data_IF_199699848802
#
_entry.id   IF_199699848802
#
_cell.length_a   1.000
_cell.length_b   1.000
_cell.length_c   1.000
_cell.angle_alpha   90.00
_cell.angle_beta   90.00
_cell.angle_gamma   90.00
#
_symmetry.space_group_name_H-M   'P 1'
#
loop_
_entity.id
_entity.type
_entity.pdbx_description
1 polymer ?
#
# COMPACT_ATOMS: atom_id res chain seq x y z
N UNK A 1 -48.54 -98.46 14.79
CA UNK A 1 -47.42 -97.40 15.66
C UNK A 1 -47.77 -96.22 15.33
N UNK A 2 -47.89 -95.45 16.74
CA UNK A 2 -48.32 -93.86 16.60
C UNK A 2 -47.29 -93.18 15.95
N UNK A 3 -47.15 -92.21 14.76
CA UNK A 3 -46.56 -91.67 14.28
C UNK A 3 -46.51 -90.37 14.93
N UNK A 4 -47.72 -89.79 15.23
CA UNK A 4 -47.83 -88.30 16.08
C UNK A 4 -47.16 -88.07 16.97
N UNK A 5 -46.02 -88.63 18.00
CA UNK A 5 -45.40 -87.94 19.16
C UNK A 5 -43.86 -87.82 18.38
N UNK A 6 -43.64 -88.54 17.27
CA UNK A 6 -42.60 -87.71 16.23
C UNK A 6 -42.63 -86.47 15.75
N UNK A 7 -44.05 -86.68 14.97
CA UNK A 7 -44.30 -85.19 14.59
C UNK A 7 -44.24 -84.27 14.98
N UNK A 8 -44.46 -84.46 16.41
CA UNK A 8 -44.55 -82.89 17.04
C UNK A 8 -43.39 -82.97 17.81
N UNK A 9 -42.33 -83.80 18.12
CA UNK A 9 -41.13 -83.57 18.66
C UNK A 9 -40.63 -82.52 16.92
N UNK A 10 -40.52 -82.87 15.90
CA UNK A 10 -40.07 -82.31 14.76
C UNK A 10 -40.46 -81.20 15.09
N UNK A 11 -42.07 -80.91 14.94
CA UNK A 11 -42.49 -79.35 15.23
C UNK A 11 -41.78 -78.64 16.25
N UNK A 12 -41.27 -79.01 17.79
CA UNK A 12 -40.92 -78.49 18.37
C UNK A 12 -39.68 -78.14 18.16
N UNK A 13 -38.91 -78.92 18.24
CA UNK A 13 -36.65 -78.52 17.60
C UNK A 13 -37.23 -77.57 16.41
N UNK A 14 -38.05 -77.74 15.36
CA UNK A 14 -38.20 -76.87 14.28
C UNK A 14 -38.56 -75.33 14.98
N UNK A 15 -39.59 -75.48 15.82
CA UNK A 15 -39.78 -74.00 16.34
C UNK A 15 -38.66 -73.22 17.21
N UNK A 16 -38.34 -73.96 17.86
CA UNK A 16 -36.99 -74.29 18.83
C UNK A 16 -35.71 -73.52 17.87
N UNK A 17 -35.57 -74.12 16.93
CA UNK A 17 -34.61 -73.51 15.92
C UNK A 17 -34.95 -72.62 15.34
N UNK A 18 -35.70 -72.16 14.97
CA UNK A 18 -36.37 -70.75 14.46
C UNK A 18 -35.97 -69.50 15.68
N UNK A 19 -37.35 -70.07 16.32
CA UNK A 19 -36.93 -69.23 17.56
C UNK A 19 -35.29 -68.71 17.83
N UNK A 20 -34.32 -68.99 17.88
CA UNK A 20 -33.01 -68.91 17.97
C UNK A 20 -32.35 -68.27 16.81
N UNK A 21 -33.11 -68.90 16.16
CA UNK A 21 -32.27 -67.60 14.59
C UNK A 21 -32.90 -66.47 14.89
N UNK A 22 -34.00 -66.24 15.29
CA UNK A 22 -35.26 -64.80 15.31
C UNK A 22 -33.88 -64.14 16.37
N UNK A 23 -33.45 -64.91 17.22
CA UNK A 23 -33.10 -64.21 18.92
C UNK A 23 -31.83 -63.84 18.53
N UNK A 24 -30.98 -64.13 17.20
CA UNK A 24 -29.56 -64.12 17.35
C UNK A 24 -29.46 -63.56 16.02
N UNK A 25 -30.21 -62.94 15.19
CA UNK A 25 -30.90 -62.19 14.32
C UNK A 25 -31.01 -60.67 14.40
N UNK A 26 -31.61 -60.81 15.82
CA UNK A 26 -31.83 -59.36 16.78
C UNK A 26 -31.00 -58.89 17.35
N UNK A 27 -30.34 -59.45 18.11
CA UNK A 27 -28.98 -59.15 18.42
C UNK A 27 -28.27 -59.01 17.49
N UNK A 28 -27.99 -59.27 16.44
CA UNK A 28 -26.76 -58.61 15.68
C UNK A 28 -27.18 -57.40 15.14
N UNK A 29 -28.99 -57.18 14.70
CA UNK A 29 -29.21 -56.04 14.61
C UNK A 29 -29.22 -54.82 15.13
N UNK A 30 -28.88 -55.07 16.85
CA UNK A 30 -28.76 -54.08 17.63
C UNK A 30 -27.67 -53.96 17.98
N UNK A 31 -26.52 -54.76 17.84
CA UNK A 31 -25.00 -54.45 17.65
C UNK A 31 -25.18 -53.54 16.97
N UNK A 32 -25.36 -53.92 15.41
CA UNK A 32 -24.92 -53.38 14.40
C UNK A 32 -25.56 -51.64 14.41
N UNK A 33 -26.94 -51.56 14.99
CA UNK A 33 -26.81 -50.09 15.49
C UNK A 33 -26.43 -49.77 16.47
N UNK A 34 -26.01 -50.24 17.64
CA UNK A 34 -25.10 -49.29 18.91
C UNK A 34 -24.00 -48.95 18.12
N UNK A 35 -23.33 -50.08 17.10
CA UNK A 35 -21.85 -49.36 16.23
C UNK A 35 -22.46 -47.98 15.18
N UNK A 36 -23.36 -48.37 14.72
CA UNK A 36 -23.58 -47.30 14.08
C UNK A 36 -23.93 -45.62 14.89
N UNK A 37 -24.57 -46.06 15.69
CA UNK A 37 -24.82 -44.72 16.53
C UNK A 37 -24.08 -43.94 17.21
N UNK A 38 -22.56 -45.44 17.83
CA UNK A 38 -21.55 -44.61 18.10
C UNK A 38 -20.63 -44.14 17.19
N UNK A 39 -20.56 -44.58 15.99
CA UNK A 39 -19.93 -43.94 14.41
C UNK A 39 -20.58 -43.11 14.02
N UNK A 40 -21.62 -42.47 14.21
CA UNK A 40 -22.20 -41.31 14.07
C UNK A 40 -21.73 -40.09 15.05
N UNK A 41 -22.03 -40.23 16.17
CA UNK A 41 -21.64 -39.85 17.39
C UNK A 41 -20.45 -39.12 17.51
N UNK A 42 -18.91 -40.34 17.14
CA UNK A 42 -17.56 -40.27 16.85
C UNK A 42 -17.96 -38.69 15.84
N UNK A 43 -18.42 -39.08 14.24
CA UNK A 43 -17.85 -38.58 13.28
C UNK A 43 -18.59 -36.54 13.41
N UNK A 44 -19.88 -36.64 14.24
CA UNK A 44 -20.22 -35.51 14.88
C UNK A 44 -19.30 -34.26 15.91
N UNK A 45 -19.00 -35.08 16.71
CA UNK A 45 -17.48 -34.84 17.61
C UNK A 45 -16.63 -34.34 16.68
N UNK A 46 -16.22 -35.13 15.55
CA UNK A 46 -14.75 -34.73 14.55
C UNK A 46 -15.32 -33.42 13.96
N UNK A 47 -16.75 -33.83 13.58
CA UNK A 47 -17.11 -32.20 12.57
C UNK A 47 -16.83 -30.90 13.40
N UNK A 48 -17.58 -30.88 14.62
CA UNK A 48 -17.48 -30.25 15.43
C UNK A 48 -16.21 -29.17 15.52
N UNK A 49 -15.31 -30.38 16.39
CA UNK A 49 -13.78 -30.04 16.49
C UNK A 49 -13.30 -28.73 15.26
N UNK A 50 -13.37 -29.54 13.59
CA UNK A 50 -12.71 -29.39 12.76
C UNK A 50 -13.76 -28.13 12.75
N UNK A 51 -14.77 -27.55 12.63
CA UNK A 51 -15.58 -26.38 12.61
C UNK A 51 -15.31 -25.15 13.41
N UNK A 52 -14.79 -25.87 14.50
CA UNK A 52 -14.39 -25.04 15.30
C UNK A 52 -13.38 -24.29 15.07
N UNK A 53 -12.11 -25.24 14.98
CA UNK A 53 -11.16 -24.72 14.66
C UNK A 53 -10.56 -24.08 12.85
N UNK A 54 -11.58 -24.45 11.85
CA UNK A 54 -11.65 -23.42 10.85
C UNK A 54 -12.22 -21.89 11.30
N UNK A 55 -13.29 -22.12 11.91
CA UNK A 55 -14.05 -20.72 12.47
C UNK A 55 -12.74 -19.83 13.24
N UNK A 56 -12.01 -20.27 14.13
CA UNK A 56 -11.03 -19.83 14.80
C UNK A 56 -9.99 -19.29 13.84
N UNK A 57 -9.28 -20.25 12.94
CA UNK A 57 -8.86 -19.65 12.02
C UNK A 57 -9.23 -18.57 10.86
N UNK A 58 -10.60 -18.89 10.84
CA UNK A 58 -11.40 -17.77 9.94
C UNK A 58 -11.18 -16.18 10.90
N UNK A 59 -11.63 -16.47 11.62
CA UNK A 59 -11.31 -15.05 12.68
C UNK A 59 -10.06 -14.50 12.92
N UNK A 60 -8.86 -15.49 12.81
CA UNK A 60 -7.59 -14.55 13.45
C UNK A 60 -7.05 -14.27 11.80
N UNK A 61 -7.15 -14.71 10.50
CA UNK A 61 -7.28 -14.21 9.16
C UNK A 61 -8.26 -12.89 9.03
N UNK A 62 -8.96 -13.28 9.64
CA UNK A 62 -9.75 -11.74 9.21
C UNK A 62 -9.46 -10.48 9.83
N UNK A 63 -9.34 -11.14 11.70
CA UNK A 63 -8.68 -9.83 12.16
C UNK A 63 -7.06 -9.06 11.76
N UNK A 64 -6.05 -9.98 10.90
CA UNK A 64 -4.63 -9.76 10.48
C UNK A 64 -5.02 -8.54 9.42
N UNK A 65 -6.04 -9.63 8.27
CA UNK A 65 -6.68 -8.66 7.29
C UNK A 65 -7.24 -7.27 7.86
N UNK A 66 -7.76 -7.03 8.54
CA UNK A 66 -8.38 -5.93 8.47
C UNK A 66 -7.20 -4.72 9.60
N UNK A 67 -6.51 -5.11 10.52
CA UNK A 67 -5.50 -4.78 11.07
C UNK A 67 -4.54 -4.07 10.08
N UNK A 68 -4.25 -5.09 8.70
CA UNK A 68 -3.57 -4.28 7.95
C UNK A 68 -4.24 -3.11 6.74
N UNK A 69 -5.24 -3.38 6.85
CA UNK A 69 -6.35 -2.55 5.86
C UNK A 69 -6.10 -1.26 6.84
N UNK A 70 -6.22 -1.57 8.08
CA UNK A 70 -6.73 -0.09 8.92
C UNK A 70 -5.08 0.65 8.90
N UNK A 71 -3.76 0.28 8.66
CA UNK A 71 -2.78 0.32 8.54
C UNK A 71 -2.49 0.92 7.50
N UNK A 72 -3.03 0.54 6.52
CA UNK A 72 -2.73 0.87 5.10
C UNK A 72 -3.06 2.13 4.53
N UNK A 73 -4.91 2.21 5.15
CA UNK A 73 -5.56 3.73 4.87
C UNK A 73 -5.00 4.32 5.97
N UNK A 74 -4.84 4.27 7.33
CA UNK A 74 -3.46 4.89 7.54
C UNK A 74 -2.68 5.99 7.53
N UNK A 75 -1.78 4.83 6.74
CA UNK A 75 -0.39 5.52 5.98
C UNK A 75 -0.80 6.23 4.62
N UNK A 76 -1.80 5.84 3.72
CA UNK A 76 -2.81 6.80 2.94
C UNK A 76 -2.88 8.27 3.14
N UNK A 77 -3.94 8.48 3.90
CA UNK A 77 -3.77 9.50 4.88
C UNK A 77 -3.16 10.39 5.38
N UNK A 78 -2.01 9.89 6.14
CA UNK A 78 -0.96 10.48 6.16
C UNK A 78 -0.06 11.13 5.31
N UNK A 79 0.06 10.34 4.23
CA UNK A 79 0.59 10.79 3.00
C UNK A 79 -0.04 12.07 2.03
N UNK A 80 -1.43 11.91 2.14
CA UNK A 80 -2.17 13.16 1.65
C UNK A 80 -2.05 14.73 2.86
N UNK A 81 -1.79 14.33 3.83
CA UNK A 81 -1.52 15.59 4.83
C UNK A 81 -0.14 16.00 4.53
N UNK A 82 0.90 15.05 3.90
CA UNK A 82 2.77 15.30 4.09
C UNK A 82 2.14 15.93 2.03
N UNK A 83 1.62 15.84 1.56
CA UNK A 83 1.47 15.95 -0.35
C UNK A 83 0.49 17.30 0.49
N UNK A 84 -0.31 17.79 0.81
CA UNK A 84 -0.95 18.83 1.62
C UNK A 84 -0.10 20.30 1.89
N UNK A 85 0.97 19.76 2.76
CA UNK A 85 1.91 21.09 3.21
C UNK A 85 2.99 21.30 2.12
N UNK A 86 3.55 19.96 1.59
CA UNK A 86 4.21 20.22 0.21
C UNK A 86 3.88 21.45 -1.03
N UNK A 87 2.34 20.90 -1.19
CA UNK A 87 1.41 22.11 -1.72
C UNK A 87 1.69 23.92 -1.85
N UNK A 88 1.26 23.38 -0.49
CA UNK A 88 1.48 25.12 0.19
C UNK A 88 2.42 25.39 0.44
N UNK A 89 3.44 24.54 1.30
CA UNK A 89 5.54 25.48 0.50
C UNK A 89 5.25 25.73 -0.95
N UNK A 90 5.04 25.52 -1.59
CA UNK A 90 5.00 25.36 -3.15
C UNK A 90 4.21 27.26 -3.49
N UNK A 91 3.15 26.90 -3.21
CA UNK A 91 2.62 28.08 -3.24
C UNK A 91 2.74 29.35 -2.58
N UNK A 92 2.65 29.50 -1.51
CA UNK A 92 3.86 29.72 -0.39
C UNK A 92 5.30 30.43 -1.26
N UNK A 93 6.19 30.11 -1.82
CA UNK A 93 6.91 30.14 -2.26
C UNK A 93 7.18 30.85 -3.72
N UNK A 94 5.35 30.87 -4.60
CA UNK A 94 4.95 31.35 -5.46
C UNK A 94 4.63 32.80 -5.59
N UNK A 95 4.72 32.90 -4.00
CA UNK A 95 3.83 34.41 -3.82
C UNK A 95 5.02 34.95 -2.85
N UNK A 96 6.02 34.89 -2.90
CA UNK A 96 6.81 35.49 -2.54
C UNK A 96 7.12 36.97 -2.69
N UNK A 97 6.91 38.16 -2.05
CA UNK A 97 7.18 39.07 -2.84
C UNK A 97 8.12 39.33 -4.26
N UNK A 98 7.76 40.13 -5.29
CA UNK A 98 8.76 39.84 -6.27
C UNK A 98 10.04 40.03 -6.36
N UNK A 99 10.70 41.05 -5.22
CA UNK A 99 12.16 41.69 -5.10
C UNK A 99 12.65 40.02 -4.12
N UNK A 100 12.02 39.49 -3.42
CA UNK A 100 12.69 38.59 -2.71
C UNK A 100 12.60 37.19 -3.24
N UNK A 101 11.91 36.81 -4.02
CA UNK A 101 11.99 35.43 -5.53
C UNK A 101 12.87 35.92 -6.28
N UNK A 102 13.62 37.60 -6.80
CA UNK A 102 14.31 37.64 -7.54
C UNK A 102 16.11 37.90 -7.07
N UNK A 103 15.78 38.05 -6.14
CA UNK A 103 17.11 38.06 -5.15
C UNK A 103 17.41 36.60 -4.83
N UNK A 104 16.68 35.41 -4.46
CA UNK A 104 16.68 34.13 -4.02
C UNK A 104 17.37 33.52 -5.75
N UNK A 105 16.75 33.82 -6.56
CA UNK A 105 17.08 33.58 -7.93
C UNK A 105 18.53 34.12 -8.47
N UNK A 106 18.54 35.08 -7.74
CA UNK A 106 20.03 35.53 -8.79
C UNK A 106 21.13 35.07 -8.16
N UNK A 107 21.19 34.99 -6.92
CA UNK A 107 21.80 34.18 -5.73
C UNK A 107 21.84 32.82 -5.89
N UNK A 108 20.89 32.37 -6.52
CA UNK A 108 21.04 30.64 -6.48
C UNK A 108 21.83 30.53 -8.17
N UNK A 109 21.50 31.32 -9.74
CA UNK A 109 21.98 31.43 -10.35
C UNK A 109 23.58 31.60 -10.28
N UNK A 110 23.90 32.57 -9.55
CA UNK A 110 25.40 33.21 -9.35
C UNK A 110 26.00 31.58 -9.01
N UNK A 111 25.37 30.56 -7.53
CA UNK A 111 25.80 29.67 -7.13
C UNK A 111 26.20 28.50 -7.95
N UNK A 112 25.40 28.14 -8.92
CA UNK A 112 24.88 26.94 -9.97
C UNK A 112 25.62 27.13 -11.23
N UNK A 113 25.52 28.40 -11.81
CA UNK A 113 25.89 28.52 -13.29
C UNK A 113 27.64 28.27 -13.26
N UNK A 114 27.67 27.72 -14.20
CA UNK A 114 29.62 27.57 -14.54
C UNK A 114 30.07 28.78 -15.54
N UNK A 115 29.27 28.84 -16.24
CA UNK A 115 29.55 30.18 -17.14
C UNK A 115 29.35 29.48 -18.43
N UNK A 116 28.33 30.61 -19.39
CA UNK A 116 28.04 30.15 -21.25
C UNK A 116 27.09 29.20 -21.04
N UNK A 117 26.02 28.97 -20.15
CA UNK A 117 25.27 28.58 -20.81
C UNK A 117 23.81 29.18 -20.74
N UNK A 118 22.83 28.81 -21.50
CA UNK A 118 21.52 29.29 -22.13
C UNK A 118 20.50 29.45 -20.96
N UNK A 119 19.76 30.43 -20.31
CA UNK A 119 18.84 30.59 -19.16
C UNK A 119 17.55 30.21 -19.62
N UNK A 120 16.51 29.69 -19.64
CA UNK A 120 15.27 29.65 -20.00
C UNK A 120 14.79 29.94 -18.90
N UNK A 121 13.94 31.10 -19.02
CA UNK A 121 12.47 31.80 -17.92
C UNK A 121 11.86 30.86 -17.65
N UNK A 122 11.24 30.50 -16.69
CA UNK A 122 9.90 30.27 -15.95
C UNK A 122 8.83 31.19 -16.80
N UNK A 123 7.98 30.21 -16.98
CA UNK A 123 6.54 31.16 -17.94
C UNK A 123 5.56 31.77 -16.73
N UNK A 124 6.03 31.40 -15.71
CA UNK A 124 5.37 32.27 -13.99
C UNK A 124 6.30 33.22 -13.94
N UNK A 125 7.47 33.04 -13.79
CA UNK A 125 8.53 33.98 -13.74
C UNK A 125 9.26 35.10 -14.66
N UNK A 126 8.41 35.03 -15.82
CA UNK A 126 9.04 35.70 -16.95
C UNK A 126 9.25 36.97 -16.88
N UNK A 127 8.36 38.02 -15.87
CA UNK A 127 7.88 39.07 -15.71
C UNK A 127 9.62 39.39 -14.41
N UNK A 128 10.08 38.59 -13.95
CA UNK A 128 11.03 38.77 -12.93
C UNK A 128 12.82 38.18 -13.48
N UNK A 129 12.64 37.55 -14.27
CA UNK A 129 13.78 36.59 -15.34
C UNK A 129 13.90 37.43 -16.78
N UNK A 130 14.30 38.51 -16.64
CA UNK A 130 14.37 39.23 -18.02
C UNK A 130 16.09 39.67 -17.98
N UNK A 131 16.25 40.25 -19.22
CA UNK A 131 17.24 40.94 -19.38
C UNK A 131 18.37 41.68 -18.18
N UNK A 132 17.31 42.41 -17.98
CA UNK A 132 17.80 43.11 -16.49
C UNK A 132 18.90 42.20 -15.42
N UNK A 133 17.95 41.62 -15.09
CA UNK A 133 18.06 40.07 -13.78
C UNK A 133 19.57 39.31 -14.96
N UNK A 134 19.49 39.12 -16.08
CA UNK A 134 20.76 38.44 -16.42
C UNK A 134 22.19 39.46 -16.78
N UNK A 135 21.89 40.52 -16.83
CA UNK A 135 22.82 41.48 -16.98
C UNK A 135 23.44 41.60 -15.27
N UNK A 136 22.61 41.79 -14.73
CA UNK A 136 22.68 41.74 -12.64
C UNK A 136 23.55 40.14 -12.60
N UNK A 137 23.31 39.47 -13.22
CA UNK A 137 23.80 38.11 -12.72
C UNK A 137 25.21 37.65 -13.25
N UNK A 138 25.41 38.20 -14.82
CA UNK A 138 27.05 38.33 -15.72
C UNK A 138 27.68 39.44 -14.91
N UNK A 139 27.05 40.36 -14.18
CA UNK A 139 28.52 41.54 -13.28
C UNK A 139 28.78 40.13 -12.39
N UNK A 140 27.81 40.18 -11.67
CA UNK A 140 28.33 38.86 -10.18
C UNK A 140 29.19 37.54 -11.23
N UNK A 141 29.10 36.94 -12.04
CA UNK A 141 29.65 36.09 -12.82
C UNK A 141 31.14 36.45 -12.80
N UNK A 142 31.07 37.54 -13.39
CA UNK A 142 32.36 38.41 -14.34
C UNK A 142 33.26 38.85 -12.99
N UNK A 143 33.05 38.99 -11.81
CA UNK A 143 33.65 39.47 -10.38
C UNK A 143 34.19 37.75 -10.07
N UNK A 144 33.49 36.90 -10.15
CA UNK A 144 33.99 35.33 -9.67
C UNK A 144 34.78 34.78 -11.02
N UNK A 145 35.07 35.50 -12.02
CA UNK A 145 36.30 35.28 -13.18
C UNK A 145 35.54 34.28 -14.18
N UNK A 146 34.06 33.73 -14.28
CA UNK A 146 32.97 33.30 -14.91
C UNK A 146 32.36 34.06 -16.18
N UNK A 147 32.72 33.34 -17.07
CA UNK A 147 31.59 33.37 -18.47
C UNK A 147 30.11 33.81 -17.60
N UNK A 148 29.41 35.00 -18.74
CA UNK A 148 28.19 34.95 -18.20
C UNK A 148 26.80 34.43 -19.36
N UNK A 149 26.16 33.91 -18.68
CA UNK A 149 24.36 33.46 -19.32
C UNK A 149 23.94 34.07 -20.06
N UNK A 150 22.97 33.67 -21.28
CA UNK A 150 22.06 34.22 -22.22
C UNK A 150 21.18 33.67 -22.30
N UNK A 151 20.34 34.88 -22.09
CA UNK A 151 18.70 34.46 -21.79
C UNK A 151 18.30 34.08 -23.53
N UNK A 152 17.65 32.97 -22.86
CA UNK A 152 16.76 32.23 -23.98
C UNK A 152 16.03 32.86 -24.44
N UNK A 153 14.90 33.12 -25.94
CA UNK A 153 13.95 33.15 -26.01
C UNK A 153 13.12 32.26 -25.72
N UNK A 154 13.13 31.03 -26.23
CA UNK A 154 12.68 29.70 -25.05
C UNK A 154 12.17 29.98 -23.54
N UNK A 155 10.96 29.50 -23.62
CA UNK A 155 10.38 29.34 -21.94
C UNK A 155 10.71 27.80 -21.63
N UNK A 156 10.61 28.03 -19.99
CA UNK A 156 9.95 26.60 -19.46
C UNK A 156 8.91 26.60 -18.86
N UNK A 157 8.25 25.21 -18.49
CA UNK A 157 7.46 25.27 -17.38
C UNK A 157 7.53 25.42 -15.58
N UNK A 158 7.08 26.13 -15.14
CA UNK A 158 6.91 26.24 -13.62
C UNK A 158 7.36 28.10 -13.47
N UNK A 159 7.74 28.09 -11.95
CA UNK A 159 8.46 29.33 -11.42
C UNK A 159 9.82 29.33 -11.12
N UNK A 160 10.88 29.78 -11.84
CA UNK A 160 12.02 30.26 -11.26
C UNK A 160 12.85 30.12 -13.09
N UNK A 161 13.85 29.46 -13.00
CA UNK A 161 14.89 29.16 -14.62
C UNK A 161 15.31 27.63 -14.77
N UNK A 162 15.83 27.58 -15.95
CA UNK A 162 16.24 26.45 -16.10
C UNK A 162 17.95 26.82 -16.95
N UNK A 163 18.94 26.02 -16.66
CA UNK A 163 20.25 26.54 -17.13
C UNK A 163 20.59 25.43 -18.22
N UNK A 164 20.65 25.91 -19.41
CA UNK A 164 21.07 24.86 -20.33
C UNK A 164 22.93 24.69 -21.22
N UNK A 165 23.66 23.81 -21.23
CA UNK A 165 25.02 23.70 -21.47
C UNK A 165 25.06 22.69 -22.21
N UNK A 166 25.37 22.40 -23.52
CA UNK A 166 25.99 20.80 -24.38
C UNK A 166 25.42 19.96 -24.12
N UNK A 167 23.86 20.02 -24.11
CA UNK A 167 22.68 18.58 -23.91
C UNK A 167 22.67 18.64 -22.45
N UNK A 168 23.03 19.48 -21.45
CA UNK A 168 22.86 18.94 -19.79
C UNK A 168 22.16 20.65 -19.78
N UNK A 169 21.16 19.76 -18.33
CA UNK A 169 19.99 20.83 -18.38
C UNK A 169 20.12 20.96 -16.78
N UNK A 170 20.07 22.10 -16.17
CA UNK A 170 20.13 22.25 -14.61
C UNK A 170 18.67 22.93 -14.59
N UNK A 171 17.40 22.33 -13.88
CA UNK A 171 15.98 22.78 -13.83
C UNK A 171 16.56 23.47 -12.11
N UNK A 172 16.18 24.79 -11.87
CA UNK A 172 16.13 25.74 -10.83
C UNK A 172 15.07 25.89 -10.81
N UNK A 173 14.09 25.64 -11.17
CA UNK A 173 12.53 26.39 -10.78
C UNK A 173 12.31 25.78 -9.01
N UNK A 174 11.16 26.40 -8.53
CA UNK A 174 10.42 26.17 -7.12
C UNK A 174 10.22 24.59 -6.88
N UNK A 175 9.60 24.35 -8.41
CA UNK A 175 9.02 22.48 -8.54
C UNK A 175 9.97 21.86 -8.13
N UNK A 176 11.09 22.15 -9.03
CA UNK A 176 12.08 20.99 -8.99
C UNK A 176 13.17 21.24 -7.75
N UNK A 177 13.19 21.95 -7.11
CA UNK A 177 14.19 22.33 -5.90
C UNK A 177 13.23 21.52 -4.85
N UNK A 178 11.82 22.15 -5.05
CA UNK A 178 11.10 21.39 -3.86
C UNK A 178 10.97 19.85 -3.78
N UNK A 179 10.77 19.41 -4.98
CA UNK A 179 10.50 17.55 -5.02
C UNK A 179 12.17 17.86 -4.68
N UNK A 180 13.25 18.10 -4.65
CA UNK A 180 14.56 17.41 -4.44
C UNK A 180 14.61 17.45 -2.95
N UNK A 181 13.98 18.71 -2.08
CA UNK A 181 14.26 18.75 -0.75
C UNK A 181 13.57 17.75 -0.28
N UNK A 182 12.25 17.51 -1.00
CA UNK A 182 11.03 16.57 -0.48
C UNK A 182 11.66 15.30 -0.02
N UNK A 183 12.72 14.70 -0.68
CA UNK A 183 13.33 13.46 -0.28
C UNK A 183 14.18 13.43 1.06
N UNK A 184 14.65 14.85 1.17
CA UNK A 184 15.19 14.69 2.67
C UNK A 184 14.84 15.05 3.64
N UNK A 185 13.59 16.02 3.12
CA UNK A 185 12.54 16.89 4.54
C UNK A 185 11.34 16.00 4.92
N UNK A 186 10.87 14.71 4.03
CA UNK A 186 9.38 13.88 4.37
C UNK A 186 9.60 13.71 5.23
N UNK A 187 10.60 12.74 5.78
CA UNK A 187 10.85 12.15 7.58
C UNK A 187 10.37 13.30 8.24
N UNK A 188 10.68 14.56 8.49
CA UNK A 188 11.15 15.27 9.40
C UNK A 188 9.66 16.15 9.33
N UNK A 189 8.88 16.44 8.65
CA UNK A 189 7.87 16.92 8.15
C UNK A 189 6.97 15.77 8.59
N UNK A 190 6.96 14.49 8.58
CA UNK A 190 6.07 14.26 9.30
C UNK A 190 6.23 13.65 10.39
N UNK A 191 7.60 13.78 11.09
CA UNK A 191 7.35 13.94 12.82
C UNK A 191 6.76 15.30 13.30
N UNK A 192 6.96 16.01 12.79
CA UNK A 192 6.29 17.42 12.83
C UNK A 192 4.97 17.21 12.80
N UNK A 193 4.37 16.77 11.67
CA UNK A 193 3.07 16.93 11.79
C UNK A 193 1.71 15.54 12.33
N UNK A 194 2.65 14.02 12.90
CA UNK A 194 2.13 13.12 13.63
C UNK A 194 2.62 12.84 14.88
N UNK A 195 3.46 13.80 15.67
CA UNK A 195 4.39 13.28 16.67
C UNK A 195 3.93 14.52 17.38
#
# INVERSE_FOLDING_TARGET
MDVNPLLEKIAADAREAAARILDDARRRAEDINRASEQRIAQRMAQADERAELEAADMARRMARMSALEGRKALLADKRVVIDAAFRQALDDLRALPGEDARAYFLRLLVGTAQGGEELLAGDASRHMIHEGFVQQANEALAREGRDGVRLSADSTPGFGFVLRKGGAEMNCTFERLLDAQRLRAETEVAGILFE
#
